data_IF_126348980401
#
_entry.id   IF_126348980401
#
_cell.length_a   1.000
_cell.length_b   1.000
_cell.length_c   1.000
_cell.angle_alpha   90.00
_cell.angle_beta   90.00
_cell.angle_gamma   90.00
#
_symmetry.space_group_name_H-M   'P 1'
#
loop_
_entity.id
_entity.type
_entity.pdbx_description
1 polymer ?
#
# COMPACT_ATOMS: atom_id res chain seq x y z
N UNK A 1 16.19 -15.42 2.44
CA UNK A 1 14.95 -15.21 2.70
C UNK A 1 14.10 -16.04 3.83
N UNK A 2 13.64 -15.15 4.92
CA UNK A 2 12.66 -16.14 5.87
C UNK A 2 11.63 -15.74 5.93
N UNK A 3 10.67 -16.55 6.32
CA UNK A 3 8.85 -16.32 6.16
C UNK A 3 9.00 -15.65 7.38
N UNK A 4 8.03 -14.69 7.69
CA UNK A 4 7.64 -14.28 8.82
C UNK A 4 6.79 -15.02 9.78
N UNK A 5 7.42 -15.42 10.79
CA UNK A 5 6.57 -16.71 12.08
C UNK A 5 5.57 -16.24 12.29
N UNK A 6 5.46 -14.34 13.13
CA UNK A 6 3.99 -13.99 13.76
C UNK A 6 4.17 -12.83 12.64
N UNK A 7 2.20 -11.82 13.17
CA UNK A 7 2.24 -10.87 12.35
C UNK A 7 2.87 -9.51 12.77
N UNK A 8 2.85 -8.52 12.75
CA UNK A 8 3.52 -7.28 12.87
C UNK A 8 2.29 -6.84 13.87
N UNK A 9 2.51 -5.90 14.76
CA UNK A 9 1.14 -5.79 15.92
C UNK A 9 0.77 -4.49 15.17
N UNK A 10 -0.75 -4.94 15.54
CA UNK A 10 -1.72 -3.84 14.30
C UNK A 10 -1.18 -2.42 15.70
N UNK A 11 -1.18 -2.23 16.65
CA UNK A 11 -0.44 -0.64 17.39
C UNK A 11 0.55 0.02 16.13
N UNK A 12 0.85 -0.53 15.31
CA UNK A 12 1.83 0.01 14.36
C UNK A 12 0.47 0.76 13.13
N UNK A 13 -0.24 0.01 12.93
CA UNK A 13 -1.13 0.90 12.07
C UNK A 13 -2.18 2.02 12.62
N UNK A 14 -2.80 1.66 14.25
CA UNK A 14 -3.53 2.52 14.77
C UNK A 14 -2.26 3.65 14.80
N UNK A 15 -1.75 4.14 14.69
CA UNK A 15 -0.38 5.40 14.68
C UNK A 15 -0.92 6.30 13.72
N UNK A 16 -1.51 5.88 12.20
CA UNK A 16 -2.43 6.42 11.10
C UNK A 16 -3.91 6.91 11.55
N UNK A 17 -4.69 6.86 12.68
CA UNK A 17 -5.61 7.58 12.73
C UNK A 17 -6.53 6.35 13.34
N UNK A 18 -7.99 6.73 14.16
CA UNK A 18 -8.76 5.72 14.97
C UNK A 18 -10.13 5.61 13.97
N UNK A 19 -10.31 6.35 12.84
CA UNK A 19 -11.18 6.57 11.92
C UNK A 19 -10.96 6.18 9.98
N UNK A 20 -11.88 6.37 9.64
CA UNK A 20 -11.37 5.97 8.29
C UNK A 20 -11.38 7.43 7.73
N UNK A 21 -11.98 8.42 7.92
CA UNK A 21 -11.35 9.53 7.65
C UNK A 21 -10.04 10.15 8.21
N UNK A 22 -9.85 9.77 9.46
CA UNK A 22 -8.51 10.29 9.99
C UNK A 22 -7.53 9.23 9.43
N UNK A 23 -7.89 8.08 8.81
CA UNK A 23 -6.56 7.51 8.21
C UNK A 23 -6.56 7.59 6.95
N UNK A 24 -7.90 8.44 6.34
CA UNK A 24 -7.97 8.39 5.25
C UNK A 24 -6.92 9.93 4.55
N UNK A 25 -6.86 10.81 5.46
CA UNK A 25 -5.94 11.92 5.62
C UNK A 25 -4.97 11.85 5.67
N UNK A 26 -4.66 10.63 6.73
CA UNK A 26 -3.02 10.46 6.64
C UNK A 26 -2.58 9.32 5.74
N UNK A 27 -3.43 8.51 4.80
CA UNK A 27 -3.06 7.78 3.61
C UNK A 27 -2.79 8.93 2.60
N UNK A 28 -3.87 10.16 2.18
CA UNK A 28 -3.60 11.17 0.99
C UNK A 28 -2.09 11.75 1.67
N UNK A 29 -2.03 12.31 2.63
CA UNK A 29 -1.07 12.62 2.69
C UNK A 29 0.44 12.15 2.69
N UNK A 30 0.48 10.73 2.89
CA UNK A 30 1.58 9.86 2.44
C UNK A 30 2.16 9.87 0.71
N UNK A 31 1.02 10.04 0.31
CA UNK A 31 0.44 9.93 -0.93
C UNK A 31 1.45 11.08 -1.92
N UNK A 32 0.96 12.54 -1.35
CA UNK A 32 1.25 13.79 -2.02
C UNK A 32 2.80 13.79 -1.33
N UNK A 33 3.47 12.99 -0.34
CA UNK A 33 5.01 12.85 0.11
C UNK A 33 5.47 11.62 -1.14
N UNK A 34 5.00 10.88 -1.57
CA UNK A 34 5.45 9.98 -2.23
C UNK A 34 5.57 10.79 -3.83
N UNK A 35 4.79 11.75 -4.17
CA UNK A 35 4.33 12.51 -5.15
C UNK A 35 5.36 13.81 -5.51
N UNK A 36 5.58 14.41 -4.33
CA UNK A 36 6.33 15.77 -4.17
C UNK A 36 7.73 14.83 -4.04
N UNK A 37 8.31 13.93 -3.70
CA UNK A 37 9.96 13.28 -3.80
C UNK A 37 9.94 13.28 -5.15
N UNK A 38 8.78 12.00 -6.09
CA UNK A 38 9.52 11.83 -7.05
C UNK A 38 9.29 13.44 -8.22
N UNK A 39 8.66 13.85 -7.96
CA UNK A 39 8.45 15.32 -8.69
C UNK A 39 9.95 16.26 -8.65
N UNK A 40 10.63 16.00 -7.73
CA UNK A 40 12.02 16.48 -7.00
C UNK A 40 13.18 15.52 -7.77
N UNK A 41 13.15 14.72 -8.10
CA UNK A 41 13.57 13.43 -8.92
C UNK A 41 14.07 14.62 -10.50
N UNK A 42 15.24 13.99 -11.17
CA UNK A 42 15.93 13.97 -12.16
C UNK A 42 15.28 13.23 -13.17
N UNK A 43 14.96 13.16 -14.59
CA UNK A 43 14.02 12.16 -14.77
C UNK A 43 14.79 10.94 -15.38
N UNK A 44 16.30 10.86 -15.21
CA UNK A 44 17.14 9.85 -15.21
C UNK A 44 16.73 9.01 -14.02
N UNK A 45 17.06 9.78 -12.68
CA UNK A 45 16.44 9.17 -11.66
C UNK A 45 15.11 8.17 -11.08
N UNK A 46 14.57 8.59 -12.06
CA UNK A 46 12.84 8.45 -12.18
C UNK A 46 13.05 6.89 -12.38
N UNK A 47 13.81 6.45 -13.57
CA UNK A 47 13.93 5.44 -14.57
C UNK A 47 15.23 4.72 -14.03
N UNK A 48 15.98 4.78 -13.36
CA UNK A 48 16.76 4.19 -12.87
C UNK A 48 16.62 3.37 -11.29
N UNK A 49 17.31 2.46 -11.15
CA UNK A 49 16.85 1.25 -10.14
C UNK A 49 17.03 1.92 -8.82
N UNK A 50 16.80 2.00 -7.65
CA UNK A 50 16.82 2.66 -6.26
C UNK A 50 17.91 1.93 -5.55
N UNK A 51 18.89 0.73 -6.38
CA UNK A 51 19.50 -0.30 -6.10
C UNK A 51 19.50 -0.97 -6.49
N UNK A 52 20.74 -1.91 -7.49
CA UNK A 52 21.46 -2.72 -7.91
C UNK A 52 20.13 -4.11 -7.95
N UNK A 53 19.08 -4.86 -8.51
CA UNK A 53 18.10 -5.52 -8.73
C UNK A 53 16.93 -5.22 -7.68
N UNK A 54 16.90 -4.10 -7.47
CA UNK A 54 15.37 -3.32 -7.40
C UNK A 54 14.92 -2.82 -7.90
N UNK A 55 13.73 -2.08 -7.72
CA UNK A 55 13.04 -1.63 -8.60
C UNK A 55 13.09 0.12 -8.78
N UNK A 56 12.96 0.94 -9.72
CA UNK A 56 12.58 1.71 -10.16
C UNK A 56 11.48 3.07 -9.22
N UNK A 57 11.85 4.16 -9.09
CA UNK A 57 11.01 4.86 -8.59
C UNK A 57 9.36 4.76 -9.18
N UNK A 58 9.56 5.00 -10.03
CA UNK A 58 8.03 5.10 -10.88
C UNK A 58 7.30 3.46 -10.41
N UNK A 59 8.77 2.50 -10.84
CA UNK A 59 7.99 1.18 -10.46
C UNK A 59 7.27 0.65 -9.12
N UNK A 60 8.42 1.54 -7.82
CA UNK A 60 7.80 1.89 -6.67
C UNK A 60 6.51 2.24 -6.20
N UNK A 61 6.67 3.18 -7.20
CA UNK A 61 4.97 4.11 -7.12
C UNK A 61 3.86 3.29 -7.82
N UNK A 62 3.77 2.61 -9.00
CA UNK A 62 2.59 1.66 -9.46
C UNK A 62 2.84 0.34 -8.71
N UNK A 63 3.61 0.16 -7.98
CA UNK A 63 3.35 -1.20 -6.84
C UNK A 63 2.40 -0.72 -5.72
N UNK A 64 2.88 0.93 -5.11
CA UNK A 64 1.88 0.85 -4.65
C UNK A 64 0.45 1.11 -4.67
N UNK A 65 0.32 1.53 -5.96
CA UNK A 65 -1.19 1.89 -6.33
C UNK A 65 -1.74 0.14 -6.77
N UNK A 66 -0.97 -0.54 -6.93
CA UNK A 66 -1.67 -2.00 -6.90
C UNK A 66 -2.16 -2.56 -6.26
N UNK A 67 -1.26 -2.63 -4.90
CA UNK A 67 -1.43 -2.94 -3.57
C UNK A 67 -2.36 -2.32 -3.20
N UNK A 68 -2.90 -1.02 -3.19
CA UNK A 68 -3.89 -0.35 -2.85
C UNK A 68 -5.41 -1.00 -3.53
N UNK A 69 -4.83 -0.97 -4.63
CA UNK A 69 -6.27 -1.76 -5.31
C UNK A 69 -6.71 -3.22 -5.08
N UNK A 70 -5.59 -3.76 -4.17
CA UNK A 70 -6.00 -5.29 -3.92
C UNK A 70 -6.98 -5.42 -2.62
N UNK A 71 -6.73 -3.80 -1.92
CA UNK A 71 -7.37 -3.41 -1.06
C UNK A 71 -8.65 -3.48 -0.64
N UNK A 72 -9.33 -2.42 -2.29
CA UNK A 72 -10.41 -2.20 -2.59
C UNK A 72 -11.19 -3.56 -3.05
N UNK A 73 -9.95 -4.21 -3.70
CA UNK A 73 -11.03 -5.51 -4.15
C UNK A 73 -11.52 -6.60 -3.33
N UNK A 74 -11.10 -6.39 -2.09
CA UNK A 74 -11.39 -7.10 -0.49
C UNK A 74 -12.26 -6.39 -0.11
N UNK A 75 -12.25 -5.31 -0.21
CA UNK A 75 -13.78 -4.22 0.47
C UNK A 75 -14.88 -4.86 -0.32
N UNK A 76 -14.80 -5.14 -1.36
CA UNK A 76 -16.04 -5.30 -2.38
C UNK A 76 -16.38 -6.50 -2.66
N UNK A 77 -15.18 -7.26 -2.20
CA UNK A 77 -15.65 -8.70 -2.27
C UNK A 77 -16.68 -8.81 -0.88
N UNK A 78 -16.36 -8.44 0.21
CA UNK A 78 -17.01 -8.36 1.40
C UNK A 78 -18.30 -7.95 1.12
N UNK A 79 -18.18 -6.77 1.05
CA UNK A 79 -19.49 -6.09 0.79
C UNK A 79 -21.00 -6.91 0.16
N UNK A 80 -19.87 -7.54 -0.92
CA UNK A 80 -20.80 -8.84 -1.99
C UNK A 80 -21.10 -9.77 -1.19
N UNK A 81 -20.96 -10.36 0.29
CA UNK A 81 -21.49 -11.37 0.73
C UNK A 81 -20.21 -12.47 0.57
N UNK A 82 -19.29 -12.29 -0.25
CA UNK A 82 -18.09 -13.18 -0.41
C UNK A 82 -17.02 -13.23 0.80
N UNK A 83 -16.31 -14.11 1.01
CA UNK A 83 -15.25 -14.27 1.54
C UNK A 83 -13.86 -13.35 1.38
N UNK A 84 -12.77 -12.51 2.32
CA UNK A 84 -12.12 -11.87 2.10
C UNK A 84 -11.32 -11.87 1.16
N UNK A 85 -10.26 -10.86 1.02
CA UNK A 85 -9.42 -11.11 -0.22
C UNK A 85 -8.03 -11.98 1.02
N UNK A 86 -7.69 -13.39 0.21
CA UNK A 86 -6.21 -13.89 1.08
C UNK A 86 -5.09 -13.83 0.60
N UNK A 87 -4.11 -12.87 0.91
CA UNK A 87 -2.82 -13.04 0.89
C UNK A 87 -2.16 -13.89 2.01
N UNK A 88 -1.05 -14.76 1.20
CA UNK A 88 -0.09 -15.16 2.25
C UNK A 88 0.58 -14.96 3.31
N UNK A 89 1.24 -14.84 4.18
CA UNK A 89 2.25 -14.69 5.14
C UNK A 89 3.65 -14.35 4.04
N UNK A 90 4.21 -13.09 4.21
CA UNK A 90 5.20 -12.83 3.72
C UNK A 90 6.50 -13.20 4.00
N UNK A 91 7.61 -12.55 4.05
CA UNK A 91 8.93 -12.88 3.68
C UNK A 91 9.71 -11.68 4.19
N UNK A 92 11.09 -12.10 5.00
CA UNK A 92 12.03 -10.42 5.40
C UNK A 92 13.54 -11.37 4.52
N UNK A 93 13.68 -10.30 3.37
CA UNK A 93 14.90 -10.54 2.75
C UNK A 93 16.16 -10.37 3.82
N UNK A 94 17.73 -10.88 2.83
CA UNK A 94 18.48 -10.60 3.86
C UNK A 94 19.07 -8.92 4.25
N UNK A 95 18.34 -7.97 3.50
CA UNK A 95 18.61 -6.88 3.50
C UNK A 95 17.38 -5.91 4.94
N UNK A 96 17.20 -7.15 5.46
CA UNK A 96 15.69 -6.80 6.65
C UNK A 96 14.71 -6.10 4.89
N UNK A 97 14.59 -6.43 4.06
CA UNK A 97 13.35 -6.26 3.17
C UNK A 97 11.92 -6.57 3.41
N UNK A 98 10.90 -6.12 3.16
CA UNK A 98 9.79 -7.06 3.41
C UNK A 98 9.35 -7.51 1.91
N UNK A 99 9.26 -8.71 1.61
CA UNK A 99 9.05 -9.28 0.14
C UNK A 99 7.09 -10.36 0.56
N UNK A 100 6.84 -9.97 -0.46
CA UNK A 100 5.73 -10.83 -0.77
C UNK A 100 5.34 -11.16 -2.27
N UNK A 101 5.27 -12.41 -2.05
CA UNK A 101 4.65 -12.83 -3.70
C UNK A 101 3.03 -13.13 -3.91
N UNK A 102 3.15 -11.97 -4.45
CA UNK A 102 1.59 -11.22 -4.62
C UNK A 102 1.77 -11.19 -6.18
N UNK A 103 0.95 -12.70 -7.07
CA UNK A 103 0.79 -12.65 -8.28
C UNK A 103 0.14 -11.21 -8.94
N UNK A 104 0.71 -10.74 -10.03
CA UNK A 104 -0.42 -9.45 -10.23
C UNK A 104 -0.19 -7.61 -9.73
N UNK A 105 0.93 -7.67 -8.83
CA UNK A 105 0.98 -6.58 -8.17
C UNK A 105 2.68 -6.04 -8.59
N UNK A 106 3.00 -6.99 -9.68
CA UNK A 106 4.59 -6.39 -9.66
C UNK A 106 4.22 -5.35 -10.77
N UNK A 107 5.21 -4.43 -10.53
CA UNK A 107 5.05 -3.24 -11.70
C UNK A 107 4.83 -2.75 -13.08
N UNK A 108 4.25 -2.56 -13.96
CA UNK A 108 3.84 -2.64 -15.44
C UNK A 108 5.13 -1.62 -15.81
N UNK A 109 5.36 -1.93 -17.35
CA UNK A 109 6.08 -1.34 -18.64
C UNK A 109 5.61 -0.23 -18.95
N UNK A 110 6.14 0.81 -19.25
CA UNK A 110 6.23 1.96 -20.30
C UNK A 110 5.51 2.90 -18.98
N UNK A 111 6.08 3.15 -18.05
CA UNK A 111 6.04 3.97 -16.60
C UNK A 111 6.03 4.97 -16.72
N UNK A 112 5.12 5.83 -16.54
CA UNK A 112 5.38 7.65 -16.79
C UNK A 112 4.86 8.09 -15.22
N UNK A 113 5.74 9.45 -15.13
CA UNK A 113 5.43 10.37 -13.53
C UNK A 113 4.18 10.37 -13.69
N UNK A 114 3.20 11.02 -14.49
CA UNK A 114 2.32 11.16 -14.73
C UNK A 114 1.28 10.26 -14.62
N UNK A 115 1.02 8.98 -15.07
CA UNK A 115 0.73 7.87 -14.86
C UNK A 115 0.23 7.42 -13.58
N UNK A 116 1.43 7.70 -13.03
CA UNK A 116 1.90 6.58 -11.88
C UNK A 116 1.48 7.51 -10.27
N UNK A 117 1.38 8.82 -10.64
CA UNK A 117 0.78 9.86 -9.84
C UNK A 117 -0.69 9.73 -9.72
N UNK A 118 -1.45 10.20 -11.11
CA UNK A 118 -2.92 9.70 -11.41
C UNK A 118 -3.34 8.59 -10.69
N UNK A 119 -2.68 7.49 -11.34
CA UNK A 119 -3.38 5.77 -10.89
C UNK A 119 -3.08 5.63 -8.84
N UNK A 120 -1.78 6.47 -8.21
CA UNK A 120 -1.93 6.45 -6.93
C UNK A 120 -2.87 7.43 -6.51
N UNK A 121 -3.08 8.27 -6.68
CA UNK A 121 -4.31 9.08 -6.36
C UNK A 121 -5.37 8.89 -6.42
N UNK A 122 -5.63 7.96 -7.62
CA UNK A 122 -7.53 7.52 -8.05
C UNK A 122 -7.26 6.17 -6.53
N UNK A 123 -6.34 5.34 -6.82
CA UNK A 123 -6.58 4.23 -5.86
C UNK A 123 -6.81 4.35 -4.64
N UNK A 124 -5.93 5.78 -4.09
CA UNK A 124 -5.85 6.16 -2.47
C UNK A 124 -7.63 6.28 -2.03
N UNK A 125 -7.72 6.97 -2.85
CA UNK A 125 -9.25 7.67 -3.08
C UNK A 125 -10.62 6.68 -2.78
N UNK A 126 -10.10 5.84 -4.01
CA UNK A 126 -11.45 4.70 -3.85
C UNK A 126 -11.31 3.45 -2.77
N UNK A 127 -10.24 3.43 -2.05
CA UNK A 127 -10.01 2.57 -0.91
C UNK A 127 -10.55 3.76 0.18
N UNK A 128 -10.52 4.73 -0.04
CA UNK A 128 -10.98 5.49 1.31
C UNK A 128 -12.66 5.39 0.97
N UNK A 129 -13.21 5.95 -0.04
CA UNK A 129 -14.94 6.15 -0.47
C UNK A 129 -15.36 4.06 -0.05
N UNK A 130 -14.47 3.16 -0.37
CA UNK A 130 -14.89 2.07 -0.51
C UNK A 130 -14.62 1.57 1.19
N UNK A 131 -13.93 1.83 1.79
CA UNK A 131 -13.98 1.54 3.36
C UNK A 131 -15.20 2.40 3.72
N UNK A 132 -15.14 3.57 3.58
CA UNK A 132 -16.51 4.61 4.38
C UNK A 132 -17.78 3.86 3.82
N UNK A 133 -17.97 2.95 3.01
CA UNK A 133 -19.18 2.70 2.29
C UNK A 133 -19.44 0.98 2.90
N UNK A 134 -18.38 0.77 3.37
CA UNK A 134 -18.50 -0.57 3.90
C UNK A 134 -18.82 -0.62 5.30
N UNK A 135 -18.36 0.42 5.77
CA UNK A 135 -18.54 0.89 7.47
C UNK A 135 -20.34 1.59 7.34
N UNK A 136 -20.78 2.48 6.21
CA UNK A 136 -21.76 2.48 6.34
C UNK A 136 -22.72 1.15 6.48
N UNK A 137 -22.45 0.44 5.44
CA UNK A 137 -23.02 -1.33 5.61
C UNK A 137 -23.54 -1.95 6.83
N UNK A 138 -22.36 -1.29 7.63
CA UNK A 138 -22.45 -2.03 9.31
C UNK A 138 -20.96 -3.09 9.19
N UNK A 139 -20.09 -2.69 8.24
CA UNK A 139 -18.79 -3.79 7.84
C UNK A 139 -17.78 -3.73 8.56
N UNK A 140 -17.96 -2.56 9.50
CA UNK A 140 -16.70 -1.85 10.41
C UNK A 140 -15.70 -2.54 10.79
N UNK A 141 -16.39 -3.69 11.78
CA UNK A 141 -15.24 -4.80 12.21
C UNK A 141 -15.19 -5.96 11.52
N UNK A 142 -15.72 -6.23 10.42
CA UNK A 142 -15.47 -7.03 9.56
C UNK A 142 -14.44 -7.35 8.82
N UNK A 143 -13.46 -8.72 8.66
CA UNK A 143 -12.24 -8.77 8.01
C UNK A 143 -12.45 -9.05 6.38
N UNK A 144 -11.47 -7.73 5.63
CA UNK A 144 -11.89 -7.60 4.46
C UNK A 144 -10.89 -7.86 3.53
N UNK A 145 -9.67 -7.79 4.07
CA UNK A 145 -8.35 -8.39 3.89
C UNK A 145 -7.34 -9.28 4.67
N UNK A 146 -6.79 -10.15 4.30
CA UNK A 146 -5.62 -11.07 5.21
C UNK A 146 -4.26 -10.14 4.74
N UNK A 147 -3.61 -9.21 5.26
CA UNK A 147 -2.58 -8.70 4.67
C UNK A 147 -1.30 -9.81 5.07
N UNK A 148 -0.18 -9.73 4.29
CA UNK A 148 0.81 -10.77 4.72
C UNK A 148 1.91 -10.50 6.00
N UNK A 149 1.35 -9.22 6.37
CA UNK A 149 2.94 -8.88 7.47
C UNK A 149 1.61 -8.40 8.67
N UNK A 150 0.49 -8.17 9.03
CA UNK A 150 -0.35 -7.61 9.94
C UNK A 150 -1.36 -8.76 9.67
N UNK A 151 -1.55 -9.87 9.52
CA UNK A 151 -2.99 -10.77 9.25
C UNK A 151 -4.23 -10.21 9.26
N UNK A 152 -5.35 -9.93 9.95
CA UNK A 152 -6.72 -9.62 9.34
C UNK A 152 -6.88 -8.48 9.72
N UNK A 153 -7.30 -7.58 8.36
CA UNK A 153 -7.59 -6.13 8.54
C UNK A 153 -8.95 -5.21 7.97
N UNK A 154 -9.56 -4.87 8.90
CA UNK A 154 -10.93 -4.30 8.78
C UNK A 154 -10.68 -3.17 7.38
N UNK A 155 -12.12 -2.45 7.26
CA UNK A 155 -11.99 -1.36 6.38
C UNK A 155 -10.79 -0.84 7.03
N UNK A 156 -11.29 0.38 8.17
CA UNK A 156 -10.27 1.32 8.95
C UNK A 156 -8.23 0.45 8.52
N UNK A 157 -8.55 -1.10 8.90
CA UNK A 157 -7.01 -1.40 8.66
C UNK A 157 -6.46 -1.37 7.78
N UNK A 158 -7.41 -1.56 6.17
CA UNK A 158 -6.99 -1.92 5.23
C UNK A 158 -6.68 -0.40 4.84
N UNK A 159 -6.90 0.87 4.98
CA UNK A 159 -6.90 2.74 4.71
C UNK A 159 -5.38 2.78 5.85
N UNK A 160 -5.32 2.09 6.96
CA UNK A 160 -3.96 2.48 7.87
C UNK A 160 -2.87 1.74 7.09
N UNK A 161 -3.29 0.93 6.38
CA UNK A 161 -2.13 -0.46 6.10
C UNK A 161 -1.85 0.65 4.67
N UNK A 162 -2.35 0.97 3.94
CA UNK A 162 -2.20 1.79 2.56
C UNK A 162 -0.84 3.10 3.24
N UNK A 163 -1.10 3.84 4.10
CA UNK A 163 -0.86 5.12 4.49
C UNK A 163 0.67 4.29 5.48
N UNK A 164 0.92 3.36 6.24
CA UNK A 164 1.82 2.98 6.41
C UNK A 164 2.39 2.22 5.17
N UNK A 165 2.02 1.78 4.41
CA UNK A 165 2.90 1.04 3.00
C UNK A 165 3.46 2.14 2.09
N UNK A 166 2.96 3.50 2.12
CA UNK A 166 3.59 4.56 1.41
C UNK A 166 4.77 5.11 2.44
N UNK A 167 4.80 5.52 3.20
CA UNK A 167 5.65 5.89 4.59
C UNK A 167 6.64 4.65 4.49
N UNK A 168 6.79 3.57 4.27
CA UNK A 168 7.87 2.64 4.40
C UNK A 168 8.39 2.68 3.20
N UNK A 169 7.92 2.58 1.81
CA UNK A 169 8.43 3.04 0.42
C UNK A 169 9.33 4.25 0.53
N UNK A 170 8.50 5.45 1.25
CA UNK A 170 9.39 6.46 1.17
C UNK A 170 10.96 6.62 1.77
N UNK A 171 11.05 5.79 3.26
CA UNK A 171 11.95 5.21 3.94
C UNK A 171 13.12 4.74 3.18
N UNK A 172 12.90 3.75 2.59
CA UNK A 172 13.33 2.83 1.94
C UNK A 172 13.82 2.82 0.74
N UNK A 173 13.02 3.54 -0.11
CA UNK A 173 13.04 3.52 -1.83
C UNK A 173 13.27 5.41 -2.36
N UNK A 174 12.43 6.09 -1.63
CA UNK A 174 12.30 7.57 -2.12
C UNK A 174 13.38 8.20 -1.21
N UNK A 175 13.83 7.77 -0.14
CA UNK A 175 15.05 8.81 0.42
C UNK A 175 15.92 9.31 -0.17
N UNK A 176 16.30 10.75 -0.55
CA UNK A 176 17.50 11.16 -1.65
C UNK A 176 18.29 10.61 -0.77
N UNK A 177 19.79 10.02 -1.55
CA UNK A 177 20.83 9.82 -1.44
C UNK A 177 21.35 11.19 -0.78
N UNK A 178 22.24 11.17 0.07
CA UNK A 178 23.01 12.23 0.61
C UNK A 178 23.97 12.32 -0.05
#
# INVERSE_FOLDING_TARGET
>A
MERIEEYYPHALLQRFGDTVAAAGKQAVAAVEDVIGRLDAFDPEMLNTPVAPGKWTALEVVDHLQRVTELYVHGLARVRRGQEPLRTEKGFIAEDGGLVVNLPEVEPGEGLTLEGVTVALRLSTRKLIEAADAAEAEGLKDAVVNMNPFFGELTPLGSVQMAALHARHHIRRHLARAS
#
